data_IF_584293814653
#
_entry.id   IF_584293814653
#
_cell.length_a   1.000
_cell.length_b   1.000
_cell.length_c   1.000
_cell.angle_alpha   90.00
_cell.angle_beta   90.00
_cell.angle_gamma   90.00
#
_symmetry.space_group_name_H-M   'P 1'
#
loop_
_entity.id
_entity.type
_entity.pdbx_description
1 polymer ?
#
# COMPACT_ATOMS: atom_id res chain seq x y z
N UNK A 1 -12.99 -1.46 3.63
CA UNK A 1 -12.74 -1.17 4.77
C UNK A 1 -12.45 -2.53 5.92
N UNK A 2 -12.66 -3.68 5.21
CA UNK A 2 -12.36 -4.98 6.20
C UNK A 2 -11.02 -5.35 6.13
N UNK A 3 -10.29 -4.99 4.87
CA UNK A 3 -8.96 -5.12 4.40
C UNK A 3 -8.29 -4.12 5.70
N UNK A 4 -8.22 -3.01 5.19
CA UNK A 4 -7.23 -1.40 6.16
C UNK A 4 -7.91 -1.88 7.80
N UNK A 5 -8.67 -2.27 7.87
CA UNK A 5 -9.03 -2.39 9.10
C UNK A 5 -8.14 -4.00 9.97
N UNK A 6 -7.93 -4.71 9.06
CA UNK A 6 -7.02 -6.17 8.88
C UNK A 6 -5.37 -5.72 9.21
N UNK A 7 -5.29 -4.29 8.30
CA UNK A 7 -4.10 -4.79 8.51
C UNK A 7 -3.32 -3.56 9.51
N UNK A 8 -4.32 -2.57 10.09
CA UNK A 8 -4.25 -2.07 11.09
C UNK A 8 -4.13 -2.96 12.26
N UNK A 9 -4.90 -4.12 12.71
CA UNK A 9 -4.99 -5.07 13.65
C UNK A 9 -3.54 -5.83 13.63
N UNK A 10 -3.03 -6.11 12.25
CA UNK A 10 -1.86 -6.74 11.98
C UNK A 10 -0.92 -5.70 13.01
N UNK A 11 -0.62 -4.63 12.57
CA UNK A 11 0.26 -3.77 12.84
C UNK A 11 0.49 -3.88 14.38
N UNK A 12 -0.66 -3.54 14.98
CA UNK A 12 -0.68 -3.82 16.39
C UNK A 12 -0.43 -5.17 16.72
N UNK A 13 -0.76 -6.08 16.78
CA UNK A 13 -0.37 -7.66 17.05
C UNK A 13 1.45 -7.39 16.78
N UNK A 14 2.25 -6.94 15.64
CA UNK A 14 3.94 -6.98 15.36
C UNK A 14 3.66 -6.05 16.35
N UNK A 15 3.44 -4.58 16.64
CA UNK A 15 4.33 -3.91 17.70
C UNK A 15 4.42 -4.81 19.25
N UNK A 16 3.42 -5.18 19.74
CA UNK A 16 3.37 -6.46 20.94
C UNK A 16 4.28 -7.35 20.84
N UNK A 17 4.45 -7.84 20.05
CA UNK A 17 5.47 -9.13 19.30
C UNK A 17 6.66 -8.78 19.36
N UNK A 18 7.23 -6.75 18.61
CA UNK A 18 8.39 -6.54 18.85
C UNK A 18 8.56 -6.54 20.55
N UNK A 19 7.71 -5.97 21.34
CA UNK A 19 7.91 -5.52 22.28
C UNK A 19 8.20 -6.48 23.70
N UNK A 20 7.15 -7.61 23.38
CA UNK A 20 7.37 -8.79 24.50
C UNK A 20 9.15 -9.46 23.60
N UNK A 21 9.83 -9.51 22.57
CA UNK A 21 10.95 -9.76 21.98
C UNK A 21 11.65 -9.10 22.93
N UNK A 22 11.91 -7.74 22.70
CA UNK A 22 13.01 -6.78 23.19
C UNK A 22 12.53 -6.08 24.60
N UNK A 23 11.22 -6.79 25.15
CA UNK A 23 11.07 -5.90 27.06
C UNK A 23 12.65 -6.59 27.66
N UNK A 24 12.88 -7.71 27.57
CA UNK A 24 14.37 -7.81 28.13
C UNK A 24 15.63 -7.45 27.82
N UNK A 25 16.05 -6.45 26.74
CA UNK A 25 17.02 -5.87 26.72
C UNK A 25 16.58 -3.99 26.79
N UNK A 26 15.59 -3.83 27.27
CA UNK A 26 14.90 -2.74 27.55
C UNK A 26 15.78 -1.83 26.43
N UNK A 27 15.57 -2.33 25.44
CA UNK A 27 16.07 -1.69 24.01
C UNK A 27 14.97 -0.91 23.29
N UNK A 28 14.64 0.20 23.54
CA UNK A 28 13.33 0.66 23.21
C UNK A 28 13.04 0.75 21.16
N UNK A 29 15.26 1.59 21.08
CA UNK A 29 15.49 1.52 19.66
C UNK A 29 15.04 0.65 18.62
N UNK A 30 15.23 -0.83 19.21
CA UNK A 30 15.09 -1.96 18.48
C UNK A 30 13.56 -2.66 18.58
N UNK A 31 12.57 -1.91 19.17
CA UNK A 31 11.25 -2.00 19.26
C UNK A 31 10.56 -1.32 18.30
N UNK A 32 11.05 -0.02 18.22
CA UNK A 32 10.61 0.75 16.86
C UNK A 32 11.26 0.43 15.71
N UNK A 33 12.67 -0.24 15.89
CA UNK A 33 12.77 -0.43 14.56
C UNK A 33 12.45 -1.24 13.64
N UNK A 34 11.89 -2.24 14.27
CA UNK A 34 11.25 -3.81 13.76
C UNK A 34 9.92 -3.26 13.24
N UNK A 35 8.84 -1.68 13.12
CA UNK A 35 8.17 -1.42 12.58
C UNK A 35 8.86 -0.81 11.39
N UNK A 36 9.93 -0.34 11.62
CA UNK A 36 10.57 0.69 10.42
C UNK A 36 10.72 -0.50 9.40
N UNK A 37 11.10 -1.53 9.77
CA UNK A 37 11.07 -2.67 8.25
C UNK A 37 9.83 -2.51 7.06
N UNK A 38 8.32 -3.20 7.45
CA UNK A 38 7.54 -2.92 7.00
C UNK A 38 6.92 -1.46 6.39
N UNK A 39 7.53 -0.22 6.90
CA UNK A 39 7.26 1.13 6.59
C UNK A 39 7.95 1.51 5.13
N UNK A 40 9.49 0.98 5.08
CA UNK A 40 10.51 1.19 4.74
C UNK A 40 10.10 0.07 3.44
N UNK A 41 9.47 -1.02 3.14
CA UNK A 41 9.03 -1.84 2.58
C UNK A 41 7.93 -1.41 1.53
N UNK A 42 6.74 -0.54 2.64
CA UNK A 42 5.88 0.21 1.91
C UNK A 42 6.33 1.22 1.04
N UNK A 43 7.43 1.72 1.60
CA UNK A 43 7.76 2.81 0.76
C UNK A 43 8.45 2.56 -0.81
N UNK A 44 8.91 1.41 -1.03
CA UNK A 44 9.37 1.03 -1.37
C UNK A 44 8.59 0.40 -2.51
N UNK A 45 7.69 -0.08 -1.94
CA UNK A 45 6.38 -0.53 -2.97
C UNK A 45 5.67 0.62 -3.56
N UNK A 46 5.75 1.52 -3.09
CA UNK A 46 4.66 2.43 -3.29
C UNK A 46 5.43 3.42 -4.73
N UNK A 47 6.81 3.66 -4.64
CA UNK A 47 7.72 3.97 -6.01
C UNK A 47 7.63 3.24 -7.15
N UNK A 48 6.99 1.89 -6.92
CA UNK A 48 7.16 1.14 -8.04
C UNK A 48 5.72 0.92 -8.74
N UNK A 49 4.58 1.29 -7.84
CA UNK A 49 3.01 1.73 -7.82
C UNK A 49 2.71 2.62 -8.89
N UNK A 50 2.08 2.05 -9.91
CA UNK A 50 1.73 3.38 -11.15
C UNK A 50 0.92 4.25 -10.51
N UNK A 51 0.21 5.58 -11.14
CA UNK A 51 -0.09 6.27 -10.68
C UNK A 51 -1.67 5.88 -10.36
N UNK A 52 -2.63 6.28 -10.22
CA UNK A 52 -4.16 5.68 -9.85
C UNK A 52 -4.56 6.49 -11.51
N UNK A 53 -5.51 5.39 -12.20
CA UNK A 53 -6.10 5.74 -13.37
C UNK A 53 -7.10 6.79 -13.56
N UNK A 54 -7.94 6.81 -12.48
CA UNK A 54 -8.49 8.05 -11.95
C UNK A 54 -8.17 9.44 -12.06
N UNK A 55 -6.91 9.03 -11.39
CA UNK A 55 -6.29 10.81 -10.93
C UNK A 55 -5.76 10.89 -12.40
N UNK A 56 -5.29 9.95 -13.05
CA UNK A 56 -4.84 10.51 -14.45
C UNK A 56 -5.64 10.50 -15.77
N UNK A 57 -6.82 10.10 -15.54
CA UNK A 57 -8.18 10.91 -16.50
C UNK A 57 -8.25 12.40 -16.01
N UNK A 58 -8.41 12.40 -14.83
CA UNK A 58 -8.76 13.53 -14.44
C UNK A 58 -7.73 14.78 -14.28
N UNK A 59 -6.66 14.26 -14.92
CA UNK A 59 -5.35 15.25 -15.75
C UNK A 59 -5.58 15.54 -16.63
N UNK A 60 -6.26 14.76 -17.51
CA UNK A 60 -6.22 14.59 -19.10
C UNK A 60 -5.71 13.75 -19.79
N UNK A 61 -4.44 13.30 -18.88
CA UNK A 61 -3.72 12.00 -19.45
C UNK A 61 -4.38 10.57 -19.97
N UNK A 62 -5.44 10.63 -20.84
CA UNK A 62 -6.49 9.52 -20.78
C UNK A 62 -5.30 8.05 -21.61
N UNK A 63 -4.25 8.84 -22.26
CA UNK A 63 -3.58 7.14 -22.93
C UNK A 63 -2.93 6.36 -21.48
N UNK A 64 -2.06 6.76 -20.52
CA UNK A 64 -1.58 6.50 -19.36
C UNK A 64 -2.68 6.05 -18.56
N UNK A 65 -3.80 6.80 -18.77
CA UNK A 65 -4.88 6.24 -17.72
C UNK A 65 -5.57 4.54 -18.32
N UNK A 66 -5.41 4.32 -19.46
CA UNK A 66 -5.66 3.42 -20.64
C UNK A 66 -4.66 2.48 -20.19
N UNK A 67 -2.83 2.80 -19.98
CA UNK A 67 -2.21 1.62 -19.60
C UNK A 67 -1.99 1.28 -18.58
N UNK A 68 -2.16 1.94 -17.59
CA UNK A 68 -2.55 1.55 -16.22
C UNK A 68 -4.11 0.94 -16.18
N UNK A 69 -5.03 1.44 -16.75
CA UNK A 69 -6.00 0.04 -16.64
C UNK A 69 -6.08 -1.43 -17.17
N UNK A 70 -5.22 -1.02 -18.58
CA UNK A 70 -4.77 -2.23 -18.60
C UNK A 70 -4.00 -3.71 -17.97
N UNK A 71 -3.21 -2.95 -17.56
CA UNK A 71 -2.47 -3.49 -16.50
C UNK A 71 -3.59 -4.14 -15.02
N UNK A 72 -3.79 -3.44 -14.87
CA UNK A 72 -5.19 -3.55 -13.75
C UNK A 72 -6.40 -4.56 -13.64
N UNK A 73 -6.68 -4.66 -15.42
CA UNK A 73 -7.97 -5.56 -15.64
C UNK A 73 -7.42 -6.09 -17.12
N UNK A 74 -7.70 -7.86 -16.91
CA UNK A 74 -7.44 -8.37 -18.14
C UNK A 74 -8.88 -7.99 -19.00
N UNK A 75 -9.66 -7.02 -18.47
CA UNK A 75 -11.12 -6.86 -19.76
C UNK A 75 -11.16 -5.41 -20.41
N UNK A 76 -10.95 -4.64 -20.85
CA UNK A 76 -10.82 -3.56 -21.49
C UNK A 76 -12.60 -2.81 -21.78
N UNK A 77 -13.43 -3.87 -21.75
CA UNK A 77 -14.69 -3.45 -21.59
C UNK A 77 -15.12 -2.34 -20.38
N UNK A 78 -14.90 -2.59 -19.44
CA UNK A 78 -15.44 -1.99 -18.29
C UNK A 78 -14.45 -0.51 -18.18
N UNK A 79 -13.77 -0.29 -18.66
CA UNK A 79 -12.87 0.95 -18.68
C UNK A 79 -13.53 2.40 -18.96
N UNK A 80 -13.91 1.86 -20.72
CA UNK A 80 -14.58 2.51 -21.55
C UNK A 80 -16.01 3.05 -21.17
N UNK A 81 -16.60 2.42 -20.38
CA UNK A 81 -18.29 2.80 -19.90
C UNK A 81 -18.22 3.78 -18.27
N UNK A 82 -16.84 3.64 -17.42
CA UNK A 82 -16.65 4.58 -16.42
C UNK A 82 -16.30 6.37 -17.30
N UNK A 83 -16.03 6.25 -18.23
CA UNK A 83 -15.70 7.53 -18.56
C UNK A 83 -16.24 8.38 -19.65
N UNK A 84 -17.95 8.19 -19.86
CA UNK A 84 -18.48 8.74 -20.91
C UNK A 84 -19.72 8.99 -19.44
#
# INVERSE_FOLDING_TARGET
ISMYQLMVTLGIVLAFLSDTAFSYSGNWRAMLGVLALPAVILIILVVFLPNSPRWLAEKGRHIEAEEVLRMLRDTSEKARDELN
#
